data_IF_160457275732
#
_entry.id   IF_160457275732
#
_cell.length_a   1.000
_cell.length_b   1.000
_cell.length_c   1.000
_cell.angle_alpha   90.00
_cell.angle_beta   90.00
_cell.angle_gamma   90.00
#
_symmetry.space_group_name_H-M   'P 1'
#
loop_
_entity.id
_entity.type
_entity.pdbx_description
1 polymer ?
#
# COMPACT_ATOMS: atom_id res chain seq x y z
N UNK A 1 -6.43 -22.96 24.97
CA UNK A 1 -6.12 -21.76 24.44
C UNK A 1 -5.83 -21.78 23.19
N UNK A 2 -6.05 -20.74 22.23
CA UNK A 2 -5.73 -20.02 20.95
C UNK A 2 -5.30 -18.62 20.69
N UNK A 3 -3.73 -18.55 20.68
CA UNK A 3 -3.51 -17.37 20.67
C UNK A 3 -3.53 -16.63 19.12
N UNK A 4 -3.99 -15.82 18.81
CA UNK A 4 -4.03 -15.29 17.70
C UNK A 4 -3.71 -14.28 17.56
N UNK A 5 -2.48 -13.54 16.55
CA UNK A 5 -1.55 -12.47 16.36
C UNK A 5 -2.11 -12.52 14.96
N UNK A 6 -3.24 -11.28 15.09
CA UNK A 6 -3.77 -10.06 14.18
C UNK A 6 -2.99 -8.91 13.56
N UNK A 7 -2.55 -8.49 12.20
CA UNK A 7 -1.73 -7.48 11.81
C UNK A 7 0.02 -7.40 12.08
N UNK A 8 0.10 -8.84 12.48
CA UNK A 8 1.74 -8.67 12.20
C UNK A 8 2.60 -8.26 10.84
N UNK A 9 3.57 -6.92 11.02
CA UNK A 9 3.89 -6.62 9.40
C UNK A 9 4.96 -7.81 9.36
N UNK A 10 5.32 -8.16 7.93
CA UNK A 10 6.50 -8.83 7.24
C UNK A 10 7.90 -8.86 8.13
N UNK A 11 7.97 -10.26 8.99
CA UNK A 11 9.05 -10.27 9.44
C UNK A 11 9.53 -11.83 9.67
N UNK A 12 10.42 -11.65 10.69
CA UNK A 12 10.60 -12.77 11.61
C UNK A 12 10.05 -12.40 12.69
N UNK A 13 9.53 -13.75 13.13
CA UNK A 13 8.86 -13.59 14.88
C UNK A 13 9.70 -14.66 15.27
N UNK A 14 9.88 -14.81 16.55
CA UNK A 14 10.28 -15.43 17.66
C UNK A 14 8.86 -15.76 18.70
N UNK A 15 8.17 -16.83 18.18
CA UNK A 15 6.68 -17.20 19.22
C UNK A 15 7.48 -18.02 20.74
N UNK A 16 6.95 -17.08 21.64
CA UNK A 16 7.50 -17.74 23.01
C UNK A 16 6.01 -18.53 23.64
N UNK A 17 5.99 -19.64 24.24
CA UNK A 17 4.88 -20.35 24.88
C UNK A 17 5.53 -20.48 26.59
N UNK A 18 5.09 -19.92 27.18
CA UNK A 18 5.25 -20.30 28.80
C UNK A 18 4.31 -21.16 29.58
N UNK A 19 4.80 -22.57 30.33
CA UNK A 19 3.50 -23.39 30.84
C UNK A 19 3.08 -22.76 32.21
N UNK A 20 2.21 -22.98 32.76
CA UNK A 20 1.80 -23.05 34.42
C UNK A 20 3.05 -22.94 34.98
N UNK A 21 4.02 -24.05 35.09
CA UNK A 21 5.04 -24.10 35.86
C UNK A 21 6.40 -23.25 35.42
N UNK A 22 6.39 -22.40 34.95
CA UNK A 22 7.00 -21.46 34.18
C UNK A 22 8.03 -21.76 33.55
N UNK A 23 7.98 -23.20 32.68
CA UNK A 23 8.62 -23.34 31.24
C UNK A 23 8.51 -23.03 30.64
N UNK A 24 9.43 -22.33 28.95
CA UNK A 24 9.68 -21.49 28.40
C UNK A 24 10.09 -22.24 27.16
N UNK A 25 9.25 -22.43 25.47
CA UNK A 25 9.34 -22.99 24.50
C UNK A 25 9.27 -21.94 23.74
N UNK A 26 10.62 -22.01 22.72
CA UNK A 26 10.42 -20.62 21.47
C UNK A 26 10.08 -21.45 20.29
N UNK A 27 9.71 -20.52 19.45
CA UNK A 27 9.99 -21.26 17.76
C UNK A 27 9.91 -20.37 16.96
N UNK A 28 10.46 -19.91 16.06
CA UNK A 28 10.51 -19.36 14.48
C UNK A 28 9.46 -19.08 13.68
N UNK A 29 8.83 -17.73 13.47
CA UNK A 29 8.02 -18.05 12.33
C UNK A 29 8.04 -16.79 11.65
N UNK A 30 7.74 -17.53 10.32
CA UNK A 30 7.88 -16.36 9.18
C UNK A 30 6.96 -16.04 8.62
N UNK A 31 6.62 -14.04 8.85
CA UNK A 31 5.33 -13.42 7.92
C UNK A 31 5.63 -12.97 7.15
N UNK A 32 5.38 -13.77 5.78
CA UNK A 32 5.86 -13.39 4.31
C UNK A 32 4.84 -12.02 4.26
N UNK A 33 5.81 -11.42 2.97
CA UNK A 33 4.87 -10.37 2.24
C UNK A 33 3.53 -11.24 1.84
N UNK A 34 2.69 -11.05 1.13
CA UNK A 34 1.66 -11.52 0.08
C UNK A 34 1.76 -10.76 -0.66
N UNK A 35 1.61 -11.49 -1.75
CA UNK A 35 2.24 -11.01 -3.27
C UNK A 35 0.81 -9.90 -3.26
N UNK A 36 1.03 -8.50 -4.08
CA UNK A 36 0.52 -7.62 -4.18
C UNK A 36 -0.85 -8.27 -4.95
N UNK A 37 -1.97 -7.26 -4.76
CA UNK A 37 -3.58 -7.76 -5.38
C UNK A 37 -3.28 -7.20 -6.47
N UNK A 38 -4.28 -8.23 -7.52
CA UNK A 38 -4.55 -7.34 -8.95
C UNK A 38 -4.72 -5.97 -8.91
N UNK A 39 -5.49 -5.35 -8.37
CA UNK A 39 -6.81 -4.30 -7.96
C UNK A 39 -4.68 -2.89 -7.52
N UNK A 40 -4.29 -3.19 -6.71
CA UNK A 40 -3.15 -2.61 -6.25
C UNK A 40 -2.05 -2.91 -7.09
N UNK A 41 -1.38 -3.60 -7.57
CA UNK A 41 -0.94 -3.97 -8.98
C UNK A 41 -0.92 -2.96 -9.87
N UNK A 42 -2.48 -2.77 -10.14
CA UNK A 42 -3.09 -2.04 -11.75
C UNK A 42 -2.78 -0.59 -11.30
N UNK A 43 -2.90 -0.43 -10.21
CA UNK A 43 -2.77 1.08 -9.20
C UNK A 43 -0.81 1.12 -9.85
N UNK A 44 -0.36 0.30 -9.25
CA UNK A 44 1.24 0.89 -8.94
C UNK A 44 1.45 0.92 -10.15
N UNK A 45 1.36 -0.23 -11.53
CA UNK A 45 2.19 0.19 -12.64
C UNK A 45 1.70 1.49 -13.48
N UNK A 46 0.34 1.76 -12.65
CA UNK A 46 0.15 2.94 -13.47
C UNK A 46 0.33 4.42 -12.97
N UNK A 47 0.83 4.44 -11.34
CA UNK A 47 1.35 5.06 -10.59
C UNK A 47 3.03 5.08 -10.86
N UNK A 48 3.67 4.18 -10.93
CA UNK A 48 4.86 4.28 -11.87
C UNK A 48 5.33 4.72 -12.97
N UNK A 49 4.56 4.33 -14.21
CA UNK A 49 4.54 5.08 -15.62
C UNK A 49 4.17 6.70 -15.29
N UNK A 50 2.98 6.81 -14.84
CA UNK A 50 2.61 8.36 -14.96
C UNK A 50 2.80 9.49 -13.78
N UNK A 51 3.34 8.58 -12.53
CA UNK A 51 3.12 9.75 -11.17
C UNK A 51 4.71 9.95 -11.08
N UNK A 52 5.50 8.27 -11.00
CA UNK A 52 6.80 8.69 -10.20
C UNK A 52 7.89 9.21 -10.97
N UNK A 53 7.67 9.31 -12.40
CA UNK A 53 8.93 10.15 -13.10
C UNK A 53 8.78 11.69 -12.32
N UNK A 54 8.03 12.41 -11.98
CA UNK A 54 7.91 13.68 -10.97
C UNK A 54 8.13 13.42 -9.07
N UNK A 55 7.82 12.01 -9.05
CA UNK A 55 7.42 11.81 -7.80
C UNK A 55 8.23 10.56 -6.78
N UNK A 56 9.86 10.58 -6.98
CA UNK A 56 10.29 9.51 -6.87
C UNK A 56 11.50 9.87 -5.81
N UNK A 57 11.99 9.24 -5.34
CA UNK A 57 13.35 9.22 -4.40
C UNK A 57 13.87 11.01 -4.32
N UNK A 58 14.48 11.14 -5.30
CA UNK A 58 15.22 12.38 -6.16
C UNK A 58 14.51 13.76 -6.18
N UNK A 59 12.90 13.18 -7.02
CA UNK A 59 12.10 14.34 -7.07
C UNK A 59 10.67 14.23 -6.58
N UNK A 60 10.90 14.87 -5.19
CA UNK A 60 9.84 15.01 -4.05
C UNK A 60 8.54 15.85 -3.99
N UNK A 61 8.54 16.04 -5.76
CA UNK A 61 7.03 17.15 -5.53
C UNK A 61 5.89 17.55 -4.59
N UNK A 62 5.96 18.30 -4.12
CA UNK A 62 4.63 17.85 -2.72
C UNK A 62 5.31 16.90 -2.12
N UNK A 63 6.23 16.12 -1.15
CA UNK A 63 6.58 15.37 -0.90
C UNK A 63 6.23 13.95 -1.08
N UNK A 64 6.09 13.58 -2.54
CA UNK A 64 5.71 12.09 -2.39
C UNK A 64 6.88 11.51 -3.12
N UNK A 65 6.65 9.95 -2.87
CA UNK A 65 7.80 9.15 -3.37
C UNK A 65 6.75 8.06 -3.99
N UNK A 66 6.59 7.71 -4.82
CA UNK A 66 5.66 6.93 -5.34
C UNK A 66 6.16 5.76 -5.78
N UNK A 67 7.26 6.05 -5.56
CA UNK A 67 8.52 3.99 -5.91
C UNK A 67 8.21 3.33 -4.70
N UNK A 68 7.56 3.92 -3.55
CA UNK A 68 7.42 2.81 -2.70
C UNK A 68 5.49 2.77 -2.21
N UNK A 69 5.37 1.29 -2.11
CA UNK A 69 4.25 0.85 -1.97
C UNK A 69 3.26 1.32 -1.05
N UNK A 70 4.27 1.40 0.33
CA UNK A 70 3.56 2.01 0.97
C UNK A 70 2.81 3.46 1.16
N UNK A 71 3.22 3.81 0.21
CA UNK A 71 3.27 5.47 0.21
C UNK A 71 1.81 5.35 -0.66
N UNK A 72 1.91 4.33 -1.52
CA UNK A 72 0.19 4.29 -2.20
C UNK A 72 -0.63 4.29 -1.36
N UNK A 73 -0.25 3.04 -0.90
CA UNK A 73 -1.62 2.99 0.40
C UNK A 73 -1.35 3.73 1.39
N UNK A 74 -0.85 4.78 1.85
CA UNK A 74 -1.08 5.29 3.05
C UNK A 74 -1.82 6.60 2.43
N UNK A 75 -1.52 7.32 1.50
CA UNK A 75 -1.70 8.59 0.52
C UNK A 75 -2.85 8.05 -0.33
N UNK A 76 -3.85 7.11 -0.25
CA UNK A 76 -5.14 6.60 -1.42
C UNK A 76 -5.73 7.86 -1.75
N UNK A 77 -6.07 8.80 -0.23
CA UNK A 77 -7.21 9.37 -0.72
C UNK A 77 -6.61 10.95 -0.81
N UNK A 78 -5.35 11.27 -0.89
CA UNK A 78 -4.94 12.22 -1.45
C UNK A 78 -4.52 12.35 -3.10
N UNK A 79 -4.74 10.50 -3.48
CA UNK A 79 -4.43 9.97 -4.83
C UNK A 79 -5.76 10.20 -5.56
N UNK A 80 -7.28 9.74 -4.76
CA UNK A 80 -8.44 9.99 -5.23
C UNK A 80 -8.40 11.86 -6.02
N UNK A 81 -8.28 12.25 -4.55
CA UNK A 81 -8.68 13.68 -4.84
C UNK A 81 -7.87 14.50 -5.66
N UNK A 82 -6.76 14.13 -5.82
CA UNK A 82 -6.04 15.23 -7.01
C UNK A 82 -5.64 14.18 -8.28
N UNK A 83 -5.72 13.37 -8.66
CA UNK A 83 -5.78 12.24 -9.63
C UNK A 83 -6.92 11.47 -10.27
N UNK A 84 -8.12 11.73 -9.86
CA UNK A 84 -9.83 11.56 -9.57
C UNK A 84 -10.38 12.54 -9.63
N UNK A 85 -10.01 12.93 -8.42
CA UNK A 85 -11.66 14.52 -8.06
C UNK A 85 -11.01 15.85 -8.66
N UNK A 86 -9.85 15.99 -9.05
CA UNK A 86 -9.11 17.32 -9.30
C UNK A 86 -9.30 18.29 -8.27
N UNK A 87 -9.23 17.79 -6.82
CA UNK A 87 -9.74 18.89 -5.75
C UNK A 87 -8.36 18.99 -4.66
N UNK A 88 -7.84 20.26 -4.48
CA UNK A 88 -8.27 21.51 -4.95
C UNK A 88 -7.99 21.83 -6.33
N UNK A 89 -7.35 21.21 -7.33
CA UNK A 89 -7.06 21.26 -8.69
C UNK A 89 -6.52 19.41 -8.96
N UNK A 90 -6.32 19.55 -10.22
CA UNK A 90 -6.11 18.26 -11.05
C UNK A 90 -4.70 17.98 -10.65
N UNK A 91 -3.97 16.52 -10.71
CA UNK A 91 -2.28 16.17 -10.60
C UNK A 91 -2.95 14.74 -11.63
N UNK A 92 -1.90 14.93 -13.11
CA UNK A 92 -1.06 15.68 -13.19
C UNK A 92 -1.64 17.57 -13.54
N UNK A 93 -0.81 18.16 -13.41
CA UNK A 93 -1.01 19.87 -13.57
C UNK A 93 -1.22 19.71 -15.19
N UNK A 94 -1.15 19.27 -15.88
CA UNK A 94 -1.44 19.40 -17.50
C UNK A 94 -2.70 18.98 -17.84
N UNK A 95 -3.71 18.16 -16.73
CA UNK A 95 -4.96 17.69 -16.98
C UNK A 95 -5.38 16.03 -15.82
N UNK A 96 -6.52 15.85 -15.76
CA UNK A 96 -7.03 14.29 -15.38
C UNK A 96 -6.04 13.29 -16.47
N UNK A 97 -5.74 12.34 -15.71
CA UNK A 97 -5.22 11.29 -16.96
C UNK A 97 -6.72 10.54 -17.27
N UNK A 98 -6.34 10.03 -18.71
CA UNK A 98 -7.52 9.08 -19.14
C UNK A 98 -8.45 8.65 -18.14
N UNK A 99 -9.57 8.36 -18.39
CA UNK A 99 -10.59 7.69 -17.52
C UNK A 99 -10.38 6.27 -17.29
N UNK A 100 -9.99 5.30 -17.87
CA UNK A 100 -9.48 3.99 -18.31
C UNK A 100 -7.64 4.15 -16.86
N UNK A 101 -7.26 5.09 -16.84
CA UNK A 101 -6.27 5.00 -15.54
C UNK A 101 -6.87 5.43 -14.47
N UNK A 102 -7.98 6.21 -14.58
CA UNK A 102 -8.56 6.65 -13.01
C UNK A 102 -9.20 6.23 -12.63
N UNK A 103 -9.57 5.03 -13.43
CA UNK A 103 -11.20 3.73 -13.36
C UNK A 103 -10.09 2.93 -12.37
N UNK A 104 -8.94 2.28 -12.51
CA UNK A 104 -7.88 1.43 -11.59
C UNK A 104 -8.03 2.10 -10.26
N UNK A 105 -7.40 3.46 -10.37
CA UNK A 105 -7.75 4.44 -8.87
C UNK A 105 -9.27 3.73 -7.99
N UNK A 106 -10.22 4.39 -8.89
CA UNK A 106 -11.34 4.07 -8.13
C UNK A 106 -11.87 2.84 -7.73
N UNK A 107 -11.23 1.61 -8.83
CA UNK A 107 -12.01 0.11 -8.31
C UNK A 107 -10.75 -0.34 -7.26
N UNK A 108 -9.78 0.08 -7.04
CA UNK A 108 -8.98 -0.37 -6.20
C UNK A 108 -9.67 0.25 -4.63
N UNK A 109 -9.98 1.58 -4.93
CA UNK A 109 -10.40 2.01 -3.83
C UNK A 109 -11.44 1.78 -3.12
N UNK A 110 -12.42 1.49 -4.18
CA UNK A 110 -13.73 0.23 -3.78
C UNK A 110 -13.48 -0.65 -2.98
N UNK A 111 -12.53 -1.40 -3.41
CA UNK A 111 -12.43 -2.78 -3.12
C UNK A 111 -11.31 -2.52 -1.73
N UNK A 112 -11.26 -1.29 -1.25
CA UNK A 112 -10.62 -0.79 0.20
C UNK A 112 -9.39 -0.58 0.18
N UNK A 113 -8.42 -0.25 -0.99
CA UNK A 113 -7.38 0.80 -1.45
C UNK A 113 -6.15 -0.08 -0.25
N UNK A 114 -6.15 -1.48 -0.74
CA UNK A 114 -5.28 -1.90 0.45
C UNK A 114 -4.06 -2.74 -0.21
N UNK A 115 -2.98 -3.47 0.06
CA UNK A 115 -1.87 -3.59 -0.98
C UNK A 115 -2.51 -4.62 -1.17
N UNK A 116 -3.38 -6.25 -0.46
CA UNK A 116 -3.50 -6.69 -0.59
C UNK A 116 -5.19 -6.89 -0.96
N UNK A 117 -6.01 -7.73 -1.48
CA UNK A 117 -7.42 -7.83 -1.54
C UNK A 117 -7.60 -9.01 -0.83
#
# INVERSE_FOLDING_TARGET
SSATFNSLAAGNYTITAKDANSCVGTTGAVVGNLPAGPLFSAVQSMMQTNCAPCHNNTIQNGGMNWTIDCNIVTFKDRIKARAVDANPSSMPPTGLLPLSERQKIIDWINAGGKFTD
#
